data_IF_142528834332
#
_entry.id   IF_142528834332
#
_cell.length_a   1.000
_cell.length_b   1.000
_cell.length_c   1.000
_cell.angle_alpha   90.00
_cell.angle_beta   90.00
_cell.angle_gamma   90.00
#
_symmetry.space_group_name_H-M   'P 1'
#
loop_
_entity.id
_entity.type
_entity.pdbx_description
1 polymer ?
#
# COMPACT_ATOMS: atom_id res chain seq x y z
N UNK A 1 16.57 -7.19 -30.55
CA UNK A 1 16.86 -6.28 -30.22
C UNK A 1 15.45 -5.17 -29.75
N UNK A 2 14.48 -5.57 -30.56
CA UNK A 2 13.12 -4.61 -30.74
C UNK A 2 12.50 -4.88 -29.40
N UNK A 3 12.24 -6.38 -29.07
CA UNK A 3 11.86 -7.00 -27.77
C UNK A 3 12.44 -6.30 -26.96
N UNK A 4 13.47 -5.97 -26.67
CA UNK A 4 14.14 -5.53 -25.17
C UNK A 4 13.65 -3.82 -24.73
N UNK A 5 13.47 -3.36 -26.41
CA UNK A 5 13.34 -1.77 -26.02
C UNK A 5 11.63 -1.50 -26.11
N UNK A 6 11.14 -2.80 -26.48
CA UNK A 6 9.59 -2.35 -26.08
C UNK A 6 9.45 -2.86 -24.70
N UNK A 7 9.67 -3.90 -23.78
CA UNK A 7 9.53 -4.23 -22.61
C UNK A 7 10.33 -2.37 -21.46
N UNK A 8 10.99 -1.40 -22.01
CA UNK A 8 12.12 -0.93 -21.10
C UNK A 8 10.73 0.21 -21.57
N UNK A 9 10.54 0.32 -23.06
CA UNK A 9 8.96 1.60 -23.36
C UNK A 9 7.56 1.50 -22.37
N UNK A 10 7.35 0.07 -22.11
CA UNK A 10 6.04 -0.14 -21.50
C UNK A 10 6.71 -0.19 -20.19
N UNK A 11 7.41 -0.42 -19.45
CA UNK A 11 8.06 -0.36 -18.33
C UNK A 11 7.96 1.39 -17.56
N UNK A 12 8.94 1.91 -18.44
CA UNK A 12 9.06 3.48 -18.21
C UNK A 12 7.55 4.15 -18.39
N UNK A 13 6.88 3.89 -19.58
CA UNK A 13 5.64 4.33 -19.38
C UNK A 13 4.75 4.10 -18.21
N UNK A 14 4.26 3.02 -17.52
CA UNK A 14 3.84 2.23 -16.83
C UNK A 14 4.17 2.81 -15.75
N UNK A 15 5.57 3.32 -15.12
CA UNK A 15 6.79 3.80 -14.04
C UNK A 15 6.15 4.96 -14.01
N UNK A 16 6.17 6.10 -15.12
CA UNK A 16 5.97 7.58 -15.56
C UNK A 16 4.38 7.62 -14.73
N UNK A 17 3.41 6.49 -15.10
CA UNK A 17 1.86 6.90 -15.27
C UNK A 17 1.79 6.91 -13.25
N UNK A 18 1.98 5.98 -13.38
CA UNK A 18 2.09 5.27 -11.42
C UNK A 18 2.40 6.97 -10.84
N UNK A 19 3.70 7.73 -11.10
CA UNK A 19 4.19 8.80 -10.53
C UNK A 19 3.47 9.90 -10.79
N UNK A 20 2.84 10.01 -12.09
CA UNK A 20 2.21 11.17 -12.35
C UNK A 20 1.10 11.56 -12.12
N UNK A 21 0.11 10.07 -12.09
CA UNK A 21 -1.05 9.45 -11.43
C UNK A 21 -2.17 10.54 -12.56
N UNK A 22 -1.85 10.12 -13.62
CA UNK A 22 -2.67 10.81 -14.70
C UNK A 22 -4.20 10.89 -14.69
N UNK A 23 -4.84 11.69 -15.03
CA UNK A 23 -6.24 11.21 -14.73
C UNK A 23 -6.99 10.94 -13.11
N UNK A 24 -5.79 10.81 -12.16
CA UNK A 24 -6.36 10.25 -10.88
C UNK A 24 -6.79 8.84 -10.85
N UNK A 25 -6.70 8.36 -11.38
CA UNK A 25 -6.50 6.52 -11.35
C UNK A 25 -5.69 6.06 -10.44
N UNK A 26 -6.21 5.02 -9.62
CA UNK A 26 -5.20 4.34 -8.87
C UNK A 26 -4.07 3.95 -9.51
N UNK A 27 -2.86 4.23 -8.74
CA UNK A 27 -2.08 3.32 -9.06
C UNK A 27 -1.83 2.40 -9.35
N UNK A 28 -2.53 0.85 -8.80
CA UNK A 28 -2.86 -0.03 -9.01
C UNK A 28 -3.43 -0.45 -10.82
N UNK A 29 -3.85 0.31 -11.05
CA UNK A 29 -4.74 0.44 -12.90
C UNK A 29 -3.33 0.59 -13.97
N UNK A 30 -2.28 1.60 -13.53
CA UNK A 30 -1.57 1.65 -14.41
C UNK A 30 -0.30 0.77 -14.47
N UNK A 31 0.20 0.47 -13.30
CA UNK A 31 1.11 -0.84 -12.48
C UNK A 31 0.30 -2.42 -13.68
N UNK A 32 -0.81 -2.66 -13.28
CA UNK A 32 -1.52 -4.00 -13.97
C UNK A 32 -1.38 -4.25 -15.42
N UNK A 33 -2.07 -2.56 -15.62
CA UNK A 33 -2.05 -2.44 -17.81
C UNK A 33 -0.53 -2.66 -18.14
N UNK A 34 0.16 -2.23 -17.67
CA UNK A 34 2.29 -2.50 -17.79
C UNK A 34 2.75 -3.78 -17.77
N UNK A 35 2.30 -4.46 -16.91
CA UNK A 35 2.08 -5.78 -16.99
C UNK A 35 1.53 -6.75 -17.52
N UNK A 36 -0.01 -6.56 -17.59
CA UNK A 36 -0.52 -7.37 -18.42
C UNK A 36 -0.51 -6.83 -20.35
N UNK A 37 0.22 -5.83 -20.80
CA UNK A 37 0.32 -5.06 -22.10
C UNK A 37 1.92 -6.45 -22.25
N UNK A 38 2.70 -6.46 -21.21
CA UNK A 38 4.22 -7.25 -21.36
C UNK A 38 4.05 -8.83 -21.69
N UNK A 39 3.09 -9.28 -20.88
CA UNK A 39 2.48 -10.87 -21.06
C UNK A 39 1.54 -10.66 -22.27
N UNK A 40 0.46 -10.45 -22.62
CA UNK A 40 -0.13 -10.22 -24.56
C UNK A 40 0.99 -9.96 -25.27
N UNK A 41 1.56 -9.26 -25.31
CA UNK A 41 2.45 -9.05 -26.44
C UNK A 41 3.71 -10.25 -25.98
N UNK A 42 3.65 -11.32 -25.42
CA UNK A 42 4.33 -12.25 -25.55
C UNK A 42 5.92 -12.02 -24.64
N UNK A 43 6.03 -10.54 -24.41
CA UNK A 43 7.79 -10.11 -23.89
C UNK A 43 7.90 -10.82 -22.50
N UNK A 44 7.18 -11.20 -22.12
CA UNK A 44 6.75 -11.99 -20.32
C UNK A 44 6.53 -13.50 -20.66
N UNK A 45 6.77 -14.22 -20.20
CA UNK A 45 6.21 -15.40 -20.24
C UNK A 45 5.13 -15.68 -19.16
N UNK A 46 3.70 -16.12 -19.29
CA UNK A 46 3.34 -16.30 -18.36
C UNK A 46 3.20 -16.38 -16.83
N UNK A 47 3.98 -17.75 -16.75
CA UNK A 47 4.68 -18.72 -15.75
C UNK A 47 5.53 -17.67 -14.81
N UNK A 48 6.48 -16.57 -15.33
CA UNK A 48 7.03 -15.76 -14.65
C UNK A 48 6.45 -14.51 -13.92
N UNK A 49 5.10 -14.20 -15.11
CA UNK A 49 4.38 -12.79 -14.17
C UNK A 49 3.80 -13.47 -13.21
N UNK A 50 3.14 -14.67 -12.91
CA UNK A 50 2.46 -15.78 -12.48
C UNK A 50 3.23 -15.51 -10.83
N UNK A 51 4.80 -16.27 -11.01
CA UNK A 51 5.77 -16.40 -9.83
C UNK A 51 5.91 -14.97 -9.60
N UNK A 52 5.93 -13.80 -10.07
CA UNK A 52 6.02 -12.70 -9.71
C UNK A 52 5.06 -12.37 -8.23
N UNK A 53 3.93 -12.54 -9.01
CA UNK A 53 2.69 -12.31 -7.80
C UNK A 53 3.10 -13.43 -6.79
N UNK A 54 3.20 -14.16 -6.89
CA UNK A 54 3.44 -15.05 -5.65
C UNK A 54 4.11 -15.00 -4.50
N UNK A 55 5.42 -14.33 -5.20
CA UNK A 55 6.14 -13.40 -4.51
C UNK A 55 6.20 -12.28 -3.58
N UNK A 56 4.83 -11.87 -4.17
CA UNK A 56 3.86 -10.63 -3.09
C UNK A 56 3.65 -10.76 -2.01
N UNK A 57 3.34 -12.47 -2.07
CA UNK A 57 1.85 -12.90 -0.58
C UNK A 57 2.62 -12.75 0.34
N UNK A 58 3.79 -12.84 1.02
CA UNK A 58 3.96 -12.59 2.25
C UNK A 58 3.86 -11.09 2.49
N UNK A 59 4.09 -9.85 1.47
CA UNK A 59 3.44 -8.90 1.97
C UNK A 59 2.28 -8.43 1.60
N UNK A 60 1.63 -9.17 1.30
CA UNK A 60 0.22 -8.72 0.65
C UNK A 60 -0.69 -9.58 2.28
N UNK A 61 -0.31 -10.62 2.52
CA UNK A 61 -0.63 -11.57 4.14
C UNK A 61 -0.57 -10.69 5.06
N UNK A 62 0.89 -10.01 5.19
CA UNK A 62 0.96 -8.79 6.33
C UNK A 62 0.54 -7.59 6.03
N UNK A 63 0.18 -7.19 5.37
CA UNK A 63 -0.92 -5.90 4.94
C UNK A 63 -1.88 -6.35 5.13
N UNK A 64 -2.67 -7.41 4.51
CA UNK A 64 -4.09 -7.69 5.07
C UNK A 64 -4.25 -8.28 7.03
N UNK A 65 -3.13 -8.72 7.13
CA UNK A 65 -2.84 -9.25 8.91
C UNK A 65 -2.82 -7.61 9.72
N UNK A 66 -2.28 -7.02 9.20
CA UNK A 66 -1.94 -5.63 9.78
C UNK A 66 -3.39 -4.92 10.11
N UNK A 67 -4.30 -4.90 8.85
CA UNK A 67 -5.42 -4.34 8.89
C UNK A 67 -6.46 -4.90 9.46
N UNK A 68 -6.24 -6.17 9.02
CA UNK A 68 -7.79 -7.13 10.21
C UNK A 68 -7.19 -7.01 11.58
N UNK A 69 -5.86 -6.52 12.36
CA UNK A 69 -5.65 -6.52 13.48
C UNK A 69 -6.10 -4.93 13.71
N UNK A 70 -6.08 -4.15 13.34
CA UNK A 70 -6.62 -2.80 13.24
C UNK A 70 -7.76 -2.34 13.19
N UNK A 71 -8.63 -2.99 12.22
CA UNK A 71 -9.74 -3.41 12.43
C UNK A 71 -10.56 -4.20 13.65
N UNK A 72 -9.93 -5.33 14.54
CA UNK A 72 -10.03 -6.27 15.14
C UNK A 72 -10.19 -5.25 16.70
N UNK A 73 -9.43 -4.66 16.53
CA UNK A 73 -8.90 -3.30 17.56
C UNK A 73 -9.74 -2.44 17.62
N UNK A 74 -10.10 -1.83 16.27
CA UNK A 74 -11.50 -0.75 16.22
C UNK A 74 -12.63 -1.48 16.98
N UNK A 75 -13.16 -2.17 16.64
CA UNK A 75 -14.38 -3.56 16.89
C UNK A 75 -14.52 -3.79 18.35
N UNK A 76 -13.35 -4.03 19.43
CA UNK A 76 -13.19 -4.35 20.20
C UNK A 76 -13.03 -2.99 21.48
N UNK A 77 -13.48 -1.37 21.01
CA UNK A 77 -13.06 -0.44 21.31
C UNK A 77 -11.73 0.03 22.07
N UNK A 78 -10.45 -0.64 21.60
CA UNK A 78 -9.42 -0.59 22.00
C UNK A 78 -8.92 0.61 22.24
N UNK A 79 -8.97 1.05 20.61
CA UNK A 79 -8.85 2.38 20.28
C UNK A 79 -9.71 3.36 20.96
N UNK A 80 -10.47 3.66 21.30
CA UNK A 80 -11.43 4.48 22.04
C UNK A 80 -10.92 4.51 23.65
N UNK A 81 -11.00 3.58 24.51
CA UNK A 81 -10.19 2.97 25.64
C UNK A 81 -8.72 3.88 25.70
N UNK A 82 -8.10 3.87 24.80
CA UNK A 82 -6.56 4.54 24.32
C UNK A 82 -6.66 6.21 24.54
N UNK A 83 -7.81 6.63 23.67
CA UNK A 83 -8.22 7.57 23.12
C UNK A 83 -8.85 8.62 24.59
N UNK A 84 -9.92 7.78 25.61
CA UNK A 84 -9.96 8.48 26.74
C UNK A 84 -9.08 8.24 27.22
N UNK A 85 -8.26 7.67 27.56
CA UNK A 85 -7.27 7.46 28.89
C UNK A 85 -6.02 8.61 28.37
N UNK A 86 -5.48 9.31 26.65
CA UNK A 86 -5.08 10.38 26.36
C UNK A 86 -5.82 11.69 26.93
N UNK A 87 -6.89 11.66 26.60
CA UNK A 87 -7.75 12.98 26.84
C UNK A 87 -7.68 13.23 28.38
N UNK A 88 -8.14 12.26 29.22
CA UNK A 88 -8.09 12.24 31.22
C UNK A 88 -6.44 12.63 31.74
N UNK A 89 -5.67 12.13 30.67
CA UNK A 89 -4.49 12.76 30.84
C UNK A 89 -3.63 13.87 30.57
N UNK A 90 -4.74 14.40 29.44
CA UNK A 90 -3.52 15.83 28.65
C UNK A 90 -4.42 16.71 29.59
N UNK A 91 -5.39 16.98 30.74
CA UNK A 91 -5.80 17.81 31.22
C UNK A 91 -6.13 19.23 31.29
N UNK A 92 -6.85 19.47 29.80
CA UNK A 92 -6.79 20.62 29.48
C UNK A 92 -6.15 21.58 28.19
N UNK A 93 -4.74 20.37 28.20
CA UNK A 93 -3.71 20.77 27.65
C UNK A 93 -3.58 20.36 26.45
N UNK A 94 -3.56 20.82 25.13
CA UNK A 94 -3.60 20.64 23.89
C UNK A 94 -2.02 20.48 23.48
N UNK A 95 -1.28 20.65 23.56
CA UNK A 95 0.06 20.37 23.35
C UNK A 95 0.61 19.14 24.05
N UNK A 96 -0.37 18.71 25.27
CA UNK A 96 -0.09 17.50 26.42
C UNK A 96 -0.90 16.57 25.52
N UNK A 97 -2.49 16.59 24.67
CA UNK A 97 -2.48 15.59 24.13
C UNK A 97 -2.29 15.50 23.24
N UNK A 98 -1.72 16.03 22.01
CA UNK A 98 -1.09 15.82 20.92
C UNK A 98 0.54 14.78 22.01
N UNK A 99 1.21 15.22 22.28
CA UNK A 99 2.04 14.53 22.87
C UNK A 99 1.99 13.10 23.54
N UNK A 100 0.74 12.95 24.06
CA UNK A 100 0.36 11.93 24.12
C UNK A 100 -0.24 10.77 22.99
N UNK A 101 -1.04 11.14 21.99
CA UNK A 101 -1.74 10.61 21.18
C UNK A 101 -0.37 10.04 20.30
N UNK A 102 0.32 10.76 20.12
CA UNK A 102 1.49 10.70 19.37
C UNK A 102 2.50 9.74 19.99
N UNK A 103 3.18 9.30 21.21
CA UNK A 103 3.68 8.84 22.11
C UNK A 103 3.27 7.33 22.31
N UNK A 104 1.28 7.19 22.21
CA UNK A 104 0.78 5.85 22.23
C UNK A 104 0.38 5.47 21.09
N UNK A 105 0.61 6.47 19.74
CA UNK A 105 1.34 5.94 18.54
C UNK A 105 2.40 5.19 17.73
N UNK A 106 3.53 5.12 19.02
CA UNK A 106 4.95 5.05 18.42
C UNK A 106 4.90 3.52 19.10
N UNK A 107 4.65 3.33 19.94
CA UNK A 107 4.47 1.83 20.66
C UNK A 107 3.73 0.73 20.08
#
# INVERSE_FOLDING_TARGET
MLAKIAIWVICFAATAAVITRPFKLPEAVWAVTGAVLLVLFGLMPLGAAWTAVLKGTDVYLFLIGMMLLSETARAEGLFDWVAVHAVNMAKGSTSRLFALVFGVGVV
#
